data_IF_478888134474
#
_entry.id   IF_478888134474
#
_cell.length_a   1.000
_cell.length_b   1.000
_cell.length_c   1.000
_cell.angle_alpha   90.00
_cell.angle_beta   90.00
_cell.angle_gamma   90.00
#
_symmetry.space_group_name_H-M   'P 1'
#
loop_
_entity.id
_entity.type
_entity.pdbx_description
1 polymer ?
#
# COMPACT_ATOMS: atom_id res chain seq x y z
N UNK A 1 1.91 44.67 58.62
CA UNK A 1 2.36 42.83 59.72
C UNK A 1 0.94 42.70 59.50
N UNK A 2 0.92 41.46 58.18
CA UNK A 2 1.82 40.62 57.45
C UNK A 2 0.92 40.22 55.98
N UNK A 3 2.22 40.51 55.20
CA UNK A 3 2.22 39.98 53.53
C UNK A 3 2.42 37.97 53.60
N UNK A 4 0.82 37.51 52.76
CA UNK A 4 2.03 36.68 52.26
C UNK A 4 1.49 36.93 50.58
N UNK A 5 2.38 37.01 49.54
CA UNK A 5 3.82 36.43 49.50
C UNK A 5 2.90 35.32 47.99
N UNK A 6 3.82 35.93 46.98
CA UNK A 6 3.67 35.52 45.94
C UNK A 6 4.59 34.09 45.42
N UNK A 7 3.84 33.30 44.57
CA UNK A 7 4.79 32.33 44.10
C UNK A 7 3.88 32.23 42.90
N UNK A 8 4.11 32.85 41.76
CA UNK A 8 3.75 33.02 39.99
C UNK A 8 4.63 31.79 40.02
N UNK A 9 4.28 30.19 40.04
CA UNK A 9 5.42 29.44 38.71
C UNK A 9 5.15 29.86 37.48
N UNK A 10 6.32 30.44 37.11
CA UNK A 10 6.77 30.15 35.64
C UNK A 10 6.85 29.15 34.93
N UNK A 11 5.86 28.41 34.46
CA UNK A 11 5.96 27.67 33.80
C UNK A 11 6.47 27.69 31.86
N UNK A 12 7.77 28.28 32.08
CA UNK A 12 8.48 28.76 30.82
C UNK A 12 8.08 27.76 30.06
N UNK A 13 7.90 27.26 29.41
CA UNK A 13 8.11 26.78 27.91
C UNK A 13 9.35 25.97 27.71
N UNK A 14 9.29 24.73 27.54
CA UNK A 14 10.24 23.70 27.39
C UNK A 14 8.99 22.43 27.19
N UNK A 15 8.25 21.72 26.30
CA UNK A 15 7.58 20.61 26.09
C UNK A 15 6.63 20.37 25.09
N UNK A 16 6.73 21.25 23.70
CA UNK A 16 6.31 20.53 22.54
C UNK A 16 7.31 19.87 21.88
N UNK A 17 8.32 19.72 22.32
CA UNK A 17 9.57 18.93 22.11
C UNK A 17 10.13 17.28 22.33
N UNK A 18 9.15 17.18 23.46
CA UNK A 18 9.40 15.55 24.45
C UNK A 18 8.42 14.59 24.05
N UNK A 19 7.31 14.23 23.18
CA UNK A 19 6.10 13.62 23.04
C UNK A 19 6.75 13.25 22.04
N UNK A 20 7.84 12.84 20.80
CA UNK A 20 8.33 11.93 20.18
C UNK A 20 9.16 10.54 20.79
N UNK A 21 9.60 10.57 22.10
CA UNK A 21 10.04 9.79 23.16
C UNK A 21 9.07 8.93 24.07
N UNK A 22 8.46 9.82 24.33
CA UNK A 22 7.38 8.83 25.65
C UNK A 22 6.19 7.89 25.12
N UNK A 23 5.97 7.81 23.70
CA UNK A 23 5.19 7.11 23.26
C UNK A 23 6.05 5.65 23.35
N UNK A 24 6.53 4.82 23.68
CA UNK A 24 7.00 3.63 23.83
C UNK A 24 6.90 2.96 25.08
N UNK A 25 5.54 3.01 25.93
CA UNK A 25 5.12 2.06 26.62
C UNK A 25 3.72 1.10 26.31
N UNK A 26 4.40 -0.05 25.98
CA UNK A 26 2.84 -0.46 26.65
C UNK A 26 2.03 -1.16 25.11
N UNK A 27 2.96 -0.55 23.65
CA UNK A 27 2.19 -1.83 22.93
C UNK A 27 2.71 -3.17 23.71
N UNK A 28 2.05 -3.79 24.55
CA UNK A 28 2.55 -5.62 24.77
C UNK A 28 1.92 -5.82 23.37
N UNK A 29 2.57 -5.94 22.21
CA UNK A 29 2.24 -6.84 21.06
C UNK A 29 1.99 -8.00 21.77
N UNK A 30 0.12 -8.07 22.18
CA UNK A 30 -0.10 -9.16 21.37
C UNK A 30 -0.22 -9.83 19.99
N UNK A 31 0.65 -10.81 19.71
CA UNK A 31 0.75 -11.63 18.73
C UNK A 31 -1.03 -11.73 17.67
N UNK A 32 -1.64 -11.08 17.87
CA UNK A 32 -2.74 -11.48 17.08
C UNK A 32 -2.61 -10.92 15.52
N UNK A 33 -2.57 -12.53 15.11
CA UNK A 33 -2.77 -12.01 13.45
C UNK A 33 -4.26 -11.87 13.44
N UNK A 34 -5.08 -11.24 14.09
CA UNK A 34 -6.21 -10.94 14.06
C UNK A 34 -6.71 -9.79 13.89
N UNK A 35 -7.60 -9.20 13.26
CA UNK A 35 -7.88 -7.83 13.76
C UNK A 35 -8.63 -7.73 14.78
N UNK A 36 -9.08 -6.92 15.63
CA UNK A 36 -9.79 -6.81 16.96
C UNK A 36 -10.96 -6.17 15.75
N UNK A 37 -12.34 -7.14 16.38
CA UNK A 37 -13.30 -6.42 15.64
C UNK A 37 -13.96 -5.25 15.64
N UNK A 38 -13.61 -4.15 16.55
CA UNK A 38 -13.38 -2.95 16.90
C UNK A 38 -13.34 -2.02 15.58
N UNK A 39 -12.59 -2.51 14.73
CA UNK A 39 -11.85 -1.34 13.48
C UNK A 39 -12.59 -1.27 12.16
N UNK A 40 -13.75 -1.80 11.92
CA UNK A 40 -13.94 -2.16 10.66
C UNK A 40 -14.68 -0.45 10.05
N UNK A 41 -14.94 0.22 11.11
CA UNK A 41 -15.15 1.68 10.65
C UNK A 41 -14.02 2.34 10.33
N UNK A 42 -13.03 1.84 10.55
CA UNK A 42 -11.66 2.58 10.40
C UNK A 42 -11.27 2.12 8.68
N UNK A 43 -11.81 1.04 8.05
CA UNK A 43 -11.48 0.57 7.10
C UNK A 43 -11.37 1.56 5.67
N UNK A 44 -13.09 2.19 5.99
CA UNK A 44 -13.73 3.11 5.09
C UNK A 44 -13.85 4.68 5.11
N UNK A 45 -12.69 5.02 6.40
CA UNK A 45 -12.66 6.54 5.92
C UNK A 45 -11.64 7.16 5.93
N UNK A 46 -11.71 8.19 6.03
CA UNK A 46 -10.56 9.24 4.93
C UNK A 46 -9.83 10.33 6.60
N UNK A 47 -8.40 9.97 6.60
CA UNK A 47 -8.22 11.44 7.74
C UNK A 47 -8.07 12.60 7.46
N UNK A 48 -7.85 13.05 6.15
CA UNK A 48 -8.13 14.67 5.77
C UNK A 48 -9.64 15.22 5.41
N UNK A 49 -10.71 14.41 5.03
CA UNK A 49 -12.23 14.26 5.03
C UNK A 49 -12.94 13.58 5.88
N UNK A 50 -13.89 14.34 6.52
CA UNK A 50 -15.14 13.44 6.72
C UNK A 50 -16.20 13.43 5.93
N UNK A 51 -16.17 13.88 4.97
CA UNK A 51 -17.17 13.41 3.62
C UNK A 51 -16.76 11.88 3.18
N UNK A 52 -17.78 11.15 3.73
CA UNK A 52 -17.39 9.99 3.36
C UNK A 52 -17.75 9.67 1.69
N UNK A 53 -18.41 10.68 1.22
CA UNK A 53 -18.87 11.00 0.03
C UNK A 53 -17.58 11.34 -0.53
N UNK A 54 -16.99 12.40 -0.59
CA UNK A 54 -15.34 12.67 -1.20
C UNK A 54 -14.73 11.68 -1.57
N UNK A 55 -14.64 10.80 -0.08
CA UNK A 55 -13.67 9.76 0.13
C UNK A 55 -14.12 8.21 -1.17
N UNK A 56 -15.40 8.02 -0.77
CA UNK A 56 -16.26 7.62 -2.08
C UNK A 56 -15.69 7.41 -3.41
N UNK A 57 -16.02 8.99 -4.23
CA UNK A 57 -15.71 9.07 -5.18
C UNK A 57 -14.41 9.41 -5.69
N UNK A 58 -13.70 9.59 -4.67
CA UNK A 58 -12.16 9.45 -4.82
C UNK A 58 -11.84 7.76 -5.28
N UNK A 59 -12.49 6.67 -4.37
CA UNK A 59 -12.31 5.28 -4.71
C UNK A 59 -12.56 4.71 -5.53
N UNK A 60 -14.21 5.24 -5.77
CA UNK A 60 -14.43 4.81 -7.35
C UNK A 60 -13.89 5.65 -8.39
N UNK A 61 -13.42 6.57 -8.68
CA UNK A 61 -12.36 7.64 -9.71
C UNK A 61 -10.79 6.46 -10.06
N UNK A 62 -10.83 6.10 -8.46
CA UNK A 62 -9.67 5.24 -8.66
C UNK A 62 -9.55 4.01 -9.26
N UNK A 63 -10.98 3.05 -8.75
CA UNK A 63 -11.20 1.94 -9.27
C UNK A 63 -11.52 1.67 -11.06
N UNK A 64 -12.20 3.26 -11.32
CA UNK A 64 -12.16 3.37 -12.83
C UNK A 64 -11.45 3.40 -13.22
N UNK A 65 -10.41 4.39 -13.12
CA UNK A 65 -8.93 4.78 -13.19
C UNK A 65 -8.16 3.17 -13.86
N UNK A 66 -7.95 2.47 -12.55
CA UNK A 66 -7.12 1.34 -12.60
C UNK A 66 -8.07 -0.17 -13.49
N UNK A 67 -9.44 -0.34 -13.65
CA UNK A 67 -9.92 -0.68 -14.42
C UNK A 67 -10.16 -0.51 -16.30
N UNK A 68 -10.08 0.74 -16.27
CA UNK A 68 -9.97 1.38 -17.66
C UNK A 68 -8.57 0.67 -18.47
N UNK A 69 -7.56 1.29 -17.67
CA UNK A 69 -6.18 1.34 -17.99
C UNK A 69 -6.00 -0.53 -18.36
N UNK A 70 -6.33 -1.28 -17.15
CA UNK A 70 -6.16 -2.65 -17.63
C UNK A 70 -6.50 -2.97 -18.80
N UNK A 71 -7.85 -2.90 -19.24
CA UNK A 71 -8.55 -3.27 -20.37
C UNK A 71 -8.00 -2.47 -21.27
N UNK A 72 -7.19 -1.31 -21.97
CA UNK A 72 -6.38 -1.31 -22.33
C UNK A 72 -5.15 -1.29 -22.97
N UNK A 73 -4.67 -1.74 -22.06
CA UNK A 73 -3.48 -3.01 -21.23
C UNK A 73 -3.58 -3.77 -22.12
N UNK A 74 -4.84 -4.71 -21.35
CA UNK A 74 -5.33 -6.47 -21.86
C UNK A 74 -5.20 -5.87 -23.99
N UNK A 75 -5.57 -5.08 -24.61
CA UNK A 75 -6.30 -5.06 -25.80
C UNK A 75 -4.99 -4.54 -26.12
N UNK A 76 -4.35 -3.74 -25.94
CA UNK A 76 -3.15 -3.58 -26.32
C UNK A 76 -1.84 -4.06 -26.74
N UNK A 77 -1.65 -5.07 -25.32
CA UNK A 77 -0.84 -6.54 -25.10
C UNK A 77 -1.38 -7.55 -25.77
N UNK A 78 -2.33 -8.09 -25.60
CA UNK A 78 -2.94 -8.98 -26.34
C UNK A 78 -2.86 -8.82 -28.35
N UNK A 79 -3.15 -7.87 -28.87
CA UNK A 79 -2.56 -7.81 -29.92
C UNK A 79 -1.28 -7.68 -30.07
N UNK A 80 -0.17 -7.48 -29.28
CA UNK A 80 1.07 -7.84 -30.01
C UNK A 80 1.89 -8.63 -29.20
N UNK A 81 1.13 -9.25 -28.26
CA UNK A 81 1.85 -10.58 -27.67
C UNK A 81 0.82 -12.10 -27.12
N UNK A 82 -0.51 -11.88 -27.97
CA UNK A 82 -1.50 -12.59 -27.74
C UNK A 82 -1.86 -12.99 -25.98
N UNK A 83 -2.14 -13.72 -25.50
CA UNK A 83 -1.94 -14.26 -23.79
C UNK A 83 -0.91 -14.08 -22.92
N UNK A 84 0.37 -14.03 -23.59
CA UNK A 84 1.78 -13.88 -23.20
C UNK A 84 2.16 -12.93 -22.45
N UNK A 85 1.35 -11.77 -22.11
CA UNK A 85 1.25 -10.19 -21.17
C UNK A 85 1.17 -10.56 -20.21
N UNK A 86 0.28 -11.56 -19.63
CA UNK A 86 0.12 -12.27 -18.25
C UNK A 86 1.48 -13.00 -17.82
N UNK A 87 2.44 -12.78 -18.71
CA UNK A 87 3.60 -13.33 -17.94
C UNK A 87 4.40 -12.68 -16.88
N UNK A 88 4.21 -10.98 -16.83
CA UNK A 88 5.25 -10.07 -16.31
C UNK A 88 4.36 -9.90 -15.06
N UNK A 89 5.38 -9.37 -14.26
CA UNK A 89 5.18 -9.16 -12.68
C UNK A 89 4.16 -7.65 -13.06
N UNK A 90 4.51 -6.73 -13.97
CA UNK A 90 3.73 -5.91 -13.78
C UNK A 90 2.25 -5.98 -13.88
N UNK A 91 1.77 -6.72 -14.74
CA UNK A 91 0.50 -7.75 -14.84
C UNK A 91 -0.03 -7.77 -13.84
N UNK A 92 0.45 -8.61 -13.40
CA UNK A 92 0.03 -9.67 -12.07
C UNK A 92 -0.29 -8.61 -11.18
N UNK A 93 0.95 -7.80 -10.63
CA UNK A 93 0.40 -6.65 -10.00
C UNK A 93 -0.47 -5.47 -10.32
N UNK A 94 -0.94 -5.27 -11.43
CA UNK A 94 -1.65 -4.72 -11.83
C UNK A 94 -3.29 -5.17 -12.20
N UNK A 95 -3.01 -6.01 -12.40
CA UNK A 95 -4.58 -6.99 -11.96
C UNK A 95 -4.83 -7.07 -10.22
N UNK A 96 -4.07 -7.28 -9.76
CA UNK A 96 -4.21 -6.86 -8.10
C UNK A 96 -4.41 -5.96 -7.39
N UNK A 97 -4.45 -4.94 -7.87
CA UNK A 97 -4.16 -3.45 -8.12
C UNK A 97 -5.76 -3.11 -7.86
N UNK A 98 -6.14 -3.32 -9.20
CA UNK A 98 -7.20 -3.03 -9.84
C UNK A 98 -8.44 -3.58 -9.20
N UNK A 99 -8.67 -4.65 -8.75
CA UNK A 99 -9.55 -5.56 -7.65
C UNK A 99 -9.43 -4.86 -6.42
N UNK A 100 -7.96 -4.54 -6.03
CA UNK A 100 -7.90 -4.15 -4.44
C UNK A 100 -8.90 -2.76 -4.93
N UNK A 101 -8.74 -1.62 -5.67
CA UNK A 101 -9.43 -0.49 -6.05
C UNK A 101 -10.99 -1.09 -6.35
N UNK A 102 -11.44 -1.70 -6.85
CA UNK A 102 -12.42 -2.10 -6.88
C UNK A 102 -13.38 -2.12 -5.61
N UNK A 103 -12.60 -3.47 -5.23
CA UNK A 103 -13.18 -3.87 -3.50
C UNK A 103 -13.08 -2.61 -2.46
N UNK A 104 -12.21 -1.79 -2.69
CA UNK A 104 -12.15 -0.67 -1.62
C UNK A 104 -13.06 0.63 -1.95
N UNK A 105 -13.32 0.86 -3.21
CA UNK A 105 -14.77 1.27 -3.24
C UNK A 105 -16.01 0.70 -3.02
N UNK A 106 -15.67 -0.28 -3.32
CA UNK A 106 -17.11 -1.29 -2.74
C UNK A 106 -17.56 -0.86 -1.62
N UNK A 107 -16.36 -1.42 -0.63
CA UNK A 107 -16.36 -1.44 0.67
C UNK A 107 -16.67 -0.04 1.04
N UNK A 108 -16.15 0.45 0.42
CA UNK A 108 -16.74 2.30 0.86
C UNK A 108 -17.97 2.60 0.85
N UNK A 109 -18.57 2.32 -0.19
CA UNK A 109 -19.62 2.32 -0.60
C UNK A 109 -20.40 1.61 0.56
N UNK A 110 -20.76 0.20 0.66
CA UNK A 110 -21.35 -0.49 1.04
C UNK A 110 -21.95 -0.42 2.60
N UNK A 111 -20.48 -0.27 3.44
CA UNK A 111 -20.08 -0.27 4.81
C UNK A 111 -20.01 1.38 5.11
N UNK A 112 -19.46 1.90 4.22
CA UNK A 112 -19.47 3.36 4.64
C UNK A 112 -20.58 3.93 4.96
N UNK A 113 -21.40 3.78 3.85
CA UNK A 113 -22.80 4.05 3.66
C UNK A 113 -23.72 3.36 5.03
N UNK A 114 -23.72 2.38 4.93
CA UNK A 114 -24.73 1.59 5.85
C UNK A 114 -24.01 1.92 7.53
N UNK A 115 -23.19 2.25 7.82
CA UNK A 115 -22.47 2.42 9.09
C UNK A 115 -23.04 4.08 9.48
N UNK A 116 -23.30 4.48 8.70
CA UNK A 116 -24.28 6.16 9.11
C UNK A 116 -25.38 5.79 9.73
N UNK A 117 -26.25 4.96 9.20
CA UNK A 117 -27.69 4.19 9.33
C UNK A 117 -27.85 3.40 10.60
N UNK A 118 -27.02 2.23 10.54
CA UNK A 118 -26.94 1.23 11.93
C UNK A 118 -25.56 1.61 12.59
N UNK A 119 -25.36 1.90 13.79
CA UNK A 119 -23.95 2.28 14.41
C UNK A 119 -23.33 0.83 15.06
N UNK A 120 -24.31 -0.23 14.98
CA UNK A 120 -23.88 -1.66 15.68
C UNK A 120 -22.39 -1.81 15.21
N UNK A 121 -21.66 -2.04 15.60
CA UNK A 121 -20.22 -2.66 15.13
C UNK A 121 -20.97 -3.85 14.46
N UNK A 122 -20.05 -3.96 13.17
CA UNK A 122 -20.51 -5.31 12.24
C UNK A 122 -19.70 -6.04 13.07
N UNK A 123 -20.14 -7.01 14.39
CA UNK A 123 -19.70 -8.13 14.90
C UNK A 123 -18.77 -8.76 14.13
N UNK A 124 -18.94 -9.16 13.23
CA UNK A 124 -17.83 -10.00 11.77
C UNK A 124 -17.83 -9.43 10.86
N UNK A 125 -16.32 -8.83 10.90
CA UNK A 125 -15.65 -8.38 9.75
C UNK A 125 -15.80 -8.80 8.71
N UNK A 126 -16.86 -8.77 7.55
CA UNK A 126 -16.81 -9.24 6.04
C UNK A 126 -15.58 -9.53 5.35
N UNK A 127 -14.88 -10.82 4.78
CA UNK A 127 -13.77 -11.07 4.33
C UNK A 127 -13.22 -10.46 3.70
N UNK A 128 -14.00 -9.20 2.65
CA UNK A 128 -13.59 -8.24 2.01
C UNK A 128 -12.60 -7.24 3.04
N UNK A 129 -12.62 -7.19 4.21
CA UNK A 129 -11.70 -5.94 4.78
C UNK A 129 -10.48 -7.17 4.92
N UNK A 130 -10.44 -8.06 5.08
CA UNK A 130 -9.43 -9.21 5.43
C UNK A 130 -8.52 -9.15 4.07
N UNK A 131 -9.51 -9.64 2.72
CA UNK A 131 -8.67 -9.33 1.55
C UNK A 131 -8.17 -8.15 0.98
N UNK A 132 -9.22 -6.71 1.45
CA UNK A 132 -8.32 -5.28 1.38
C UNK A 132 -7.04 -5.45 1.95
N UNK A 133 -6.84 -5.78 3.27
CA UNK A 133 -5.70 -5.14 4.00
C UNK A 133 -4.50 -6.48 3.35
N UNK A 134 -4.80 -7.51 3.27
CA UNK A 134 -3.58 -8.19 2.64
C UNK A 134 -3.14 -7.56 1.71
N UNK A 135 -4.28 -7.37 0.58
CA UNK A 135 -3.54 -6.73 -0.73
C UNK A 135 -2.84 -5.76 -0.77
N UNK A 136 -3.76 -4.57 0.49
CA UNK A 136 -2.74 -3.25 0.42
C UNK A 136 -0.92 -3.43 0.96
N UNK A 137 -0.87 -4.44 2.51
CA UNK A 137 0.15 -4.65 2.16
C UNK A 137 1.36 -5.21 1.43
N UNK A 138 0.43 -6.21 0.14
CA UNK A 138 1.59 -6.46 -0.80
C UNK A 138 1.53 -5.33 -1.64
N UNK A 139 0.38 -4.45 -2.13
CA UNK A 139 0.35 -3.70 -2.54
C UNK A 139 1.23 -2.76 -3.24
N UNK A 140 1.50 -1.86 -1.62
CA UNK A 140 2.62 -0.43 -1.43
C UNK A 140 3.66 -0.98 -1.55
N UNK A 141 4.61 -2.39 -1.54
CA UNK A 141 5.31 -3.14 -1.51
C UNK A 141 5.90 -3.26 -2.85
N UNK A 142 4.71 -3.68 -3.79
CA UNK A 142 5.20 -4.36 -5.37
C UNK A 142 5.24 -3.56 -6.46
N UNK A 143 3.73 -2.25 -6.23
CA UNK A 143 3.92 -1.34 -6.60
C UNK A 143 4.87 -0.08 -6.94
N UNK A 144 5.55 0.09 -5.45
CA UNK A 144 6.91 0.66 -5.63
C UNK A 144 7.77 -0.61 -6.55
N UNK A 145 8.20 -1.95 -6.06
CA UNK A 145 9.38 -2.74 -6.42
C UNK A 145 9.00 -2.54 -8.26
N UNK A 146 7.64 -2.57 -8.67
CA UNK A 146 7.72 -2.28 -10.17
C UNK A 146 8.16 -1.20 -10.92
N UNK A 147 8.16 0.01 -9.91
CA UNK A 147 7.97 1.47 -10.14
C UNK A 147 9.52 1.76 -10.86
N UNK A 148 10.58 1.26 -9.68
CA UNK A 148 11.25 1.40 -9.68
C UNK A 148 12.24 0.46 -10.55
N UNK A 149 12.03 -1.12 -10.49
CA UNK A 149 12.64 -2.17 -11.22
C UNK A 149 12.40 -1.52 -12.79
N UNK A 150 10.89 -1.00 -13.46
CA UNK A 150 10.83 -0.69 -14.88
C UNK A 150 11.65 0.58 -15.02
N UNK A 151 11.46 1.55 -14.04
CA UNK A 151 12.22 3.24 -14.42
C UNK A 151 14.20 2.92 -14.45
N UNK A 152 14.58 2.11 -14.06
CA UNK A 152 15.67 1.64 -13.46
C UNK A 152 16.12 0.77 -14.47
N UNK A 153 15.48 -0.58 -14.18
CA UNK A 153 16.22 -1.42 -15.17
C UNK A 153 15.91 -1.71 -16.50
N UNK A 154 14.26 -1.97 -16.65
CA UNK A 154 13.88 -2.33 -17.49
C UNK A 154 13.44 -1.07 -18.84
N UNK A 155 13.15 0.16 -18.27
CA UNK A 155 12.98 1.13 -19.11
C UNK A 155 14.20 1.51 -20.35
N UNK A 156 13.86 1.11 -21.58
CA UNK A 156 14.81 1.33 -22.63
C UNK A 156 15.49 2.76 -22.86
N UNK A 157 16.36 2.80 -23.52
CA UNK A 157 16.63 4.62 -23.72
C UNK A 157 16.29 4.43 -25.47
N UNK A 158 15.40 5.49 -25.67
CA UNK A 158 14.89 6.12 -26.58
C UNK A 158 13.53 5.83 -27.05
N UNK A 159 13.01 4.62 -25.92
CA UNK A 159 11.46 4.49 -25.99
C UNK A 159 10.83 6.00 -25.97
N UNK A 160 9.42 5.96 -26.41
CA UNK A 160 8.41 7.01 -26.68
C UNK A 160 7.93 6.89 -25.64
N UNK A 161 7.80 8.16 -24.75
CA UNK A 161 6.53 8.07 -23.35
C UNK A 161 5.20 7.85 -23.37
N UNK A 162 4.27 6.96 -23.73
CA UNK A 162 2.82 6.96 -23.54
C UNK A 162 2.61 6.55 -22.40
N UNK A 163 1.32 7.36 -22.55
CA UNK A 163 0.09 7.01 -21.43
C UNK A 163 0.23 5.67 -20.48
N UNK A 164 -0.11 4.79 -21.30
CA UNK A 164 0.06 3.06 -20.50
C UNK A 164 1.04 2.75 -19.88
N UNK A 165 2.15 3.29 -20.33
CA UNK A 165 3.65 2.76 -19.91
C UNK A 165 3.75 3.92 -18.39
N UNK A 166 3.13 4.94 -18.67
CA UNK A 166 3.42 5.88 -17.04
C UNK A 166 2.32 5.50 -16.42
N UNK A 167 1.19 5.03 -17.15
CA UNK A 167 0.17 4.79 -15.95
C UNK A 167 0.58 3.48 -15.20
N UNK A 168 0.94 2.30 -15.83
CA UNK A 168 1.34 0.92 -15.15
C UNK A 168 2.36 1.04 -14.51
N UNK A 169 3.32 1.68 -14.56
CA UNK A 169 4.70 1.65 -13.71
C UNK A 169 4.82 3.00 -12.90
N UNK A 170 4.29 4.07 -12.84
CA UNK A 170 4.29 5.28 -12.12
C UNK A 170 3.37 5.48 -11.53
N UNK A 171 2.10 5.87 -12.00
CA UNK A 171 0.71 6.33 -11.69
C UNK A 171 0.43 5.14 -10.79
N UNK A 172 0.07 4.22 -11.12
CA UNK A 172 -0.54 3.05 -10.17
C UNK A 172 0.26 3.08 -8.72
N UNK A 173 1.37 3.30 -8.48
CA UNK A 173 2.52 3.93 -7.38
C UNK A 173 2.10 4.88 -6.57
N UNK A 174 1.73 5.93 -7.51
CA UNK A 174 1.36 7.28 -6.60
C UNK A 174 -0.14 6.68 -6.29
N UNK A 175 -1.33 6.16 -6.66
CA UNK A 175 -2.35 6.25 -6.27
C UNK A 175 -2.39 5.21 -5.41
N UNK A 176 -1.65 4.19 -5.29
CA UNK A 176 -1.36 3.39 -3.95
C UNK A 176 -1.08 3.94 -2.74
N UNK A 177 -0.30 4.61 -3.04
CA UNK A 177 0.57 5.18 -2.01
C UNK A 177 -0.17 6.79 -1.13
N UNK A 178 -0.95 7.21 -2.11
CA UNK A 178 -1.85 8.14 -2.19
C UNK A 178 -3.18 7.25 -1.38
N UNK A 179 -3.88 5.94 -1.81
CA UNK A 179 -5.08 5.69 -0.98
C UNK A 179 -4.57 5.53 0.05
N UNK A 180 -3.14 4.63 0.85
CA UNK A 180 -2.53 4.45 1.56
C UNK A 180 -2.63 5.82 2.91
N UNK A 181 -2.52 6.70 2.39
CA UNK A 181 -1.71 8.12 3.25
C UNK A 181 -2.95 8.59 3.65
N UNK A 182 -3.86 8.58 2.82
CA UNK A 182 -5.23 9.12 3.57
C UNK A 182 -6.17 8.42 4.46
N UNK A 183 -6.57 6.89 3.72
CA UNK A 183 -7.16 6.21 4.35
C UNK A 183 -6.50 5.69 6.19
N UNK A 184 -7.70 5.91 6.61
CA UNK A 184 -7.79 5.56 7.89
C UNK A 184 -7.71 3.83 8.18
N UNK A 185 -7.50 2.72 7.41
CA UNK A 185 -7.16 1.82 7.15
C UNK A 185 -6.52 1.29 8.32
N UNK A 186 -5.60 0.17 8.84
CA UNK A 186 -5.11 0.12 10.34
C UNK A 186 -4.06 -0.48 9.73
N UNK A 187 -2.59 0.01 10.54
CA UNK A 187 -1.25 0.39 10.08
C UNK A 187 -0.63 -0.88 9.17
N UNK A 188 0.10 -0.91 8.59
CA UNK A 188 1.13 -1.56 7.80
C UNK A 188 2.06 -1.98 9.04
N UNK A 189 2.05 -3.07 9.39
CA UNK A 189 2.93 -3.62 10.33
C UNK A 189 4.26 -4.35 9.90
N UNK A 190 5.14 -4.35 10.35
CA UNK A 190 6.63 -5.41 9.87
C UNK A 190 6.19 -6.81 10.09
N UNK A 191 5.28 -6.94 10.83
CA UNK A 191 5.16 -8.26 11.06
C UNK A 191 4.32 -9.02 9.88
N UNK A 192 3.88 -8.18 9.03
CA UNK A 192 3.18 -8.39 7.60
C UNK A 192 3.75 -8.83 6.22
N UNK A 193 5.51 -8.48 6.49
CA UNK A 193 6.07 -8.52 5.80
C UNK A 193 6.29 -9.58 4.81
N UNK A 194 5.59 -10.90 5.39
CA UNK A 194 5.91 -12.03 4.53
C UNK A 194 4.96 -12.06 3.68
N UNK A 195 3.93 -11.19 3.32
CA UNK A 195 2.63 -11.23 2.39
C UNK A 195 3.73 -10.77 1.36
N UNK A 196 3.99 -9.74 1.04
CA UNK A 196 4.98 -9.24 -0.44
C UNK A 196 6.13 -10.08 -0.73
N UNK A 197 6.50 -10.76 0.39
CA UNK A 197 7.79 -11.33 0.56
C UNK A 197 7.54 -13.28 -0.14
N UNK A 198 6.28 -13.49 0.45
CA UNK A 198 5.48 -14.83 -0.33
C UNK A 198 5.45 -14.54 -1.87
N UNK A 199 4.60 -13.55 -2.34
CA UNK A 199 4.36 -13.14 -3.87
C UNK A 199 5.40 -12.73 -4.24
N UNK A 200 6.74 -12.47 -4.19
CA UNK A 200 7.48 -11.99 -4.49
C UNK A 200 8.64 -13.24 -4.98
N UNK A 201 8.59 -14.04 -3.94
CA UNK A 201 8.74 -15.82 -4.29
C UNK A 201 8.48 -17.03 -5.04
N UNK A 202 6.63 -16.42 -5.34
CA UNK A 202 5.78 -17.13 -5.96
C UNK A 202 6.13 -16.67 -7.83
N UNK A 203 6.27 -15.37 -8.03
CA UNK A 203 6.63 -14.97 -8.90
C UNK A 203 8.35 -15.19 -9.52
N UNK A 204 8.78 -14.98 -8.49
CA UNK A 204 10.49 -15.36 -8.91
C UNK A 204 10.56 -17.22 -9.30
N UNK A 205 9.76 -17.94 -8.04
CA UNK A 205 9.77 -19.12 -9.16
C UNK A 205 9.09 -19.08 -10.12
N UNK A 206 7.70 -18.68 -10.63
CA UNK A 206 7.22 -18.68 -12.19
C UNK A 206 8.42 -18.38 -13.42
N UNK A 207 9.42 -17.00 -12.84
CA UNK A 207 10.23 -16.81 -13.81
C UNK A 207 10.88 -18.24 -13.85
N UNK A 208 11.45 -18.90 -12.73
CA UNK A 208 12.18 -19.78 -13.08
C UNK A 208 11.55 -21.19 -14.18
N UNK A 209 10.80 -21.16 -13.66
CA UNK A 209 9.61 -22.10 -14.46
C UNK A 209 9.66 -22.00 -16.06
N UNK A 210 9.05 -20.46 -16.06
CA UNK A 210 9.33 -19.37 -17.45
C UNK A 210 10.62 -19.65 -18.16
N UNK A 211 11.74 -19.98 -17.41
CA UNK A 211 12.75 -19.88 -18.45
C UNK A 211 13.36 -21.07 -19.10
N UNK A 212 13.04 -22.40 -18.27
CA UNK A 212 13.20 -23.85 -18.14
C UNK A 212 12.29 -24.55 -18.98
N UNK A 213 10.60 -23.93 -18.84
CA UNK A 213 9.75 -24.49 -19.96
C UNK A 213 9.61 -24.97 -21.32
N UNK A 214 10.51 -23.75 -21.96
CA UNK A 214 10.15 -23.81 -23.21
C UNK A 214 9.45 -22.75 -23.93
N UNK A 215 8.81 -21.94 -23.10
CA UNK A 215 8.22 -21.10 -23.38
C UNK A 215 8.42 -19.69 -23.85
N UNK A 216 7.82 -19.20 -25.14
CA UNK A 216 8.54 -18.30 -25.61
C UNK A 216 7.72 -16.73 -25.10
N UNK A 217 8.27 -15.42 -25.18
CA UNK A 217 8.11 -14.13 -24.90
C UNK A 217 7.37 -14.04 -25.87
N UNK A 218 6.82 -14.33 -26.90
CA UNK A 218 5.66 -13.80 -28.55
C UNK A 218 7.13 -13.37 -29.24
N UNK A 219 6.95 -11.54 -29.38
CA UNK A 219 7.55 -11.29 -30.54
C UNK A 219 9.23 -10.26 -29.65
N UNK A 220 9.01 -10.96 -28.06
CA UNK A 220 9.93 -10.25 -27.62
C UNK A 220 11.09 -11.45 -27.74
N UNK A 221 12.38 -11.14 -28.16
CA UNK A 221 13.66 -12.15 -28.58
C UNK A 221 14.04 -12.43 -26.96
N UNK A 222 14.15 -13.12 -27.09
CA UNK A 222 14.73 -14.89 -25.60
C UNK A 222 13.88 -15.01 -25.04
N UNK A 223 14.34 -15.93 -23.84
CA UNK A 223 13.40 -16.95 -23.06
C UNK A 223 13.36 -15.91 -21.95
N UNK A 224 14.31 -14.92 -21.32
CA UNK A 224 14.23 -14.69 -20.25
C UNK A 224 12.33 -13.40 -20.09
N UNK A 225 11.97 -13.57 -18.98
CA UNK A 225 10.96 -12.59 -19.18
C UNK A 225 11.68 -10.75 -18.96
N UNK A 226 12.56 -11.01 -18.18
CA UNK A 226 13.44 -9.87 -17.78
C UNK A 226 14.72 -10.14 -18.09
N UNK A 227 15.67 -8.93 -18.48
CA UNK A 227 17.11 -8.96 -18.38
C UNK A 227 18.01 -9.72 -17.41
N UNK A 228 17.43 -9.44 -16.07
CA UNK A 228 17.60 -9.49 -14.73
C UNK A 228 17.39 -11.41 -14.14
N UNK A 229 16.34 -11.94 -15.14
CA UNK A 229 16.09 -13.40 -15.13
C UNK A 229 16.67 -13.93 -16.34
N UNK A 230 17.94 -13.62 -17.17
CA UNK A 230 18.31 -14.66 -18.12
C UNK A 230 19.46 -15.69 -17.47
N UNK A 231 18.99 -16.70 -17.02
CA UNK A 231 19.38 -17.64 -16.45
C UNK A 231 20.41 -18.52 -16.87
N UNK A 232 19.81 -18.39 -18.14
CA UNK A 232 20.78 -19.34 -19.19
C UNK A 232 22.04 -18.99 -19.19
N UNK A 233 21.81 -17.28 -19.36
CA UNK A 233 23.28 -16.41 -19.79
C UNK A 233 24.13 -16.49 -18.52
N UNK A 234 23.68 -16.12 -17.27
CA UNK A 234 23.87 -15.94 -16.21
C UNK A 234 23.33 -16.52 -14.79
N UNK A 235 24.13 -17.58 -14.63
CA UNK A 235 23.18 -18.35 -13.72
C UNK A 235 23.57 -18.38 -12.11
N UNK A 236 24.12 -17.45 -12.31
CA UNK A 236 24.06 -16.54 -10.55
C UNK A 236 22.76 -15.69 -10.51
N UNK A 237 22.68 -15.14 -11.33
CA UNK A 237 21.11 -14.24 -11.43
C UNK A 237 20.01 -15.42 -10.56
N UNK A 238 20.09 -16.92 -10.33
CA UNK A 238 19.28 -17.53 -9.60
C UNK A 238 19.26 -17.24 -8.15
N UNK A 239 21.19 -17.03 -7.76
CA UNK A 239 20.71 -16.62 -6.00
C UNK A 239 20.58 -15.42 -6.24
N UNK A 240 20.79 -14.54 -7.54
CA UNK A 240 20.40 -12.92 -6.68
C UNK A 240 18.98 -12.28 -6.47
N UNK A 241 18.10 -13.29 -7.07
CA UNK A 241 16.80 -13.22 -7.11
C UNK A 241 16.42 -13.25 -5.79
N UNK A 242 15.97 -14.10 -5.21
CA UNK A 242 15.94 -14.00 -3.48
C UNK A 242 16.45 -13.31 -2.44
N UNK A 243 17.63 -13.07 -2.97
CA UNK A 243 18.15 -12.27 -2.01
C UNK A 243 17.82 -11.04 -2.19
N UNK A 244 17.36 -10.07 -3.66
CA UNK A 244 16.83 -9.14 -3.60
C UNK A 244 15.90 -8.70 -2.94
N UNK A 245 15.01 -9.76 -2.97
CA UNK A 245 13.09 -10.06 -2.33
C UNK A 245 13.50 -9.99 -1.01
N UNK A 246 14.25 -10.76 -0.54
CA UNK A 246 14.51 -10.80 1.27
C UNK A 246 15.25 -9.49 1.42
N UNK A 247 15.75 -8.63 0.96
CA UNK A 247 16.82 -7.20 1.47
C UNK A 247 15.35 -6.15 1.17
N UNK A 248 15.29 -6.19 -0.35
CA UNK A 248 14.75 -4.95 -1.07
C UNK A 248 12.73 -5.21 -0.46
N UNK A 249 12.13 -5.85 -0.38
CA UNK A 249 10.91 -6.17 -0.10
C UNK A 249 10.62 -5.50 1.40
N UNK A 250 11.85 -6.50 2.66
CA UNK A 250 11.53 -5.20 3.96
C UNK A 250 11.85 -3.81 4.34
N UNK A 251 13.07 -3.50 3.32
CA UNK A 251 13.38 -1.97 3.19
C UNK A 251 12.09 -1.50 2.82
N UNK A 252 11.45 -1.53 1.65
CA UNK A 252 10.39 -0.73 1.16
C UNK A 252 9.07 -0.97 2.09
N UNK A 253 9.02 -2.61 2.39
CA UNK A 253 8.09 -2.41 3.65
C UNK A 253 8.08 -1.57 4.88
N UNK A 254 9.35 -1.46 5.29
CA UNK A 254 9.74 -0.39 6.49
C UNK A 254 9.45 1.10 6.21
N UNK A 255 9.83 1.69 4.87
CA UNK A 255 9.97 2.77 4.46
C UNK A 255 8.59 2.86 4.56
N UNK A 256 7.17 2.69 4.02
CA UNK A 256 5.91 2.57 3.75
C UNK A 256 5.60 3.03 5.48
N UNK A 257 5.64 1.69 6.08
CA UNK A 257 5.33 1.98 7.80
C UNK A 257 5.70 3.60 8.28
N UNK A 258 7.18 3.54 8.26
CA UNK A 258 7.32 5.01 8.72
C UNK A 258 6.40 5.87 7.99
N UNK A 259 6.27 6.15 6.85
CA UNK A 259 5.33 6.93 5.75
C UNK A 259 4.02 7.01 6.50
N UNK A 260 3.50 5.90 6.79
CA UNK A 260 2.33 6.00 7.52
C UNK A 260 1.93 6.15 9.22
N UNK A 261 3.42 5.77 10.23
CA UNK A 261 3.48 6.80 10.84
C UNK A 261 3.50 8.09 11.30
N UNK A 262 4.49 8.57 10.31
CA UNK A 262 4.41 10.10 10.10
C UNK A 262 3.12 10.62 9.65
N UNK A 263 2.32 9.91 8.80
CA UNK A 263 0.97 10.77 8.48
C UNK A 263 -0.24 10.39 9.78
N UNK A 264 0.22 9.39 10.38
CA UNK A 264 -0.70 9.44 11.60
C UNK A 264 -0.68 10.27 12.43
N UNK A 265 0.67 10.80 12.37
CA UNK A 265 1.44 11.51 13.59
C UNK A 265 0.70 13.13 12.78
N UNK A 266 1.09 13.63 11.53
CA UNK A 266 0.85 15.02 11.14
C UNK A 266 -0.74 15.03 10.96
N UNK A 267 -1.70 13.83 10.68
CA UNK A 267 -3.05 14.09 10.45
C UNK A 267 -3.86 13.23 11.67
N UNK A 268 -4.19 13.83 12.50
CA UNK A 268 -5.26 13.72 13.72
C UNK A 268 -6.48 13.02 13.16
N UNK A 269 -7.02 12.13 13.77
CA UNK A 269 -8.22 11.10 13.44
C UNK A 269 -9.08 12.99 13.45
N UNK A 270 -10.02 12.52 12.69
CA UNK A 270 -11.73 13.07 12.58
C UNK A 270 -12.50 13.11 13.99
N UNK A 271 -12.70 13.78 15.06
CA UNK A 271 -12.90 14.10 16.22
C UNK A 271 -12.12 13.95 17.39
N UNK A 272 -10.57 13.71 17.36
CA UNK A 272 -9.72 13.98 18.04
C UNK A 272 -9.43 14.88 18.77
N UNK A 273 -9.73 15.95 18.27
CA UNK A 273 -8.63 17.54 18.04
C UNK A 273 -9.41 18.32 19.30
N UNK A 274 -10.74 17.96 19.90
CA UNK A 274 -11.13 18.85 20.74
C UNK A 274 -11.78 18.55 22.03
N UNK A 275 -10.88 17.47 22.37
CA UNK A 275 -11.74 17.34 23.88
C UNK A 275 -10.23 17.73 24.73
N UNK A 276 -9.27 16.70 24.48
CA UNK A 276 -7.93 16.67 25.33
C UNK A 276 -7.07 18.04 25.70
N UNK A 277 -7.09 19.07 24.35
CA UNK A 277 -6.72 20.51 24.77
C UNK A 277 -7.22 21.27 25.76
N UNK A 278 -8.77 21.05 25.82
CA UNK A 278 -9.11 22.04 26.78
C UNK A 278 -9.20 21.82 28.55
N UNK A 279 -8.58 20.69 28.60
CA UNK A 279 -8.14 20.34 30.18
C UNK A 279 -7.00 20.28 30.61
N UNK A 280 -5.70 20.71 29.67
CA UNK A 280 -4.68 20.68 29.81
C UNK A 280 -4.43 22.01 29.84
N UNK A 281 -5.21 22.95 29.78
CA UNK A 281 -5.58 24.82 29.69
C UNK A 281 -6.58 25.04 31.10
N UNK A 282 -6.78 24.70 31.97
CA UNK A 282 -8.04 24.51 33.61
C UNK A 282 -7.00 24.43 34.28
#
# INVERSE_FOLDING_TARGET
MDSPGADDEKLTGESAACCLCCRNTEEEETWSFTFKDDEVGEFVGCRISDSLLSWALFRSLYAVFMFVVLVLCAIQYSLFMGGQWLYFLTMWTFIIQTFYAIFSAYATWAYGYFAQYDPEPLRDPPGIFYALWITENLLLSFTFFVFIGFWAIVFPAGVVLDFTIVATHGVNWVLMLTDRYFSTMPAVRMKHVYVPITYGMIYYLWSIIHAYSGLDNGPIEGKALYPITDYNNHPLLLLSGPIAILIFIPLVHYANQQLVRLSEHCLPRPGQTTAEHHVEMA
#
